data_IF_891992144799
#
_entry.id   IF_891992144799
#
_cell.length_a   1.000
_cell.length_b   1.000
_cell.length_c   1.000
_cell.angle_alpha   90.00
_cell.angle_beta   90.00
_cell.angle_gamma   90.00
#
_symmetry.space_group_name_H-M   'P 1'
#
loop_
_entity.id
_entity.type
_entity.pdbx_description
1 polymer ?
#
# COMPACT_ATOMS: atom_id res chain seq x y z
N UNK A 1 -30.04 -26.51 -19.66
CA UNK A 1 -29.32 -25.07 -19.60
C UNK A 1 -28.10 -25.40 -18.66
N UNK A 2 -27.14 -25.81 -19.29
CA UNK A 2 -25.83 -25.73 -18.51
C UNK A 2 -25.31 -24.68 -18.00
N UNK A 3 -24.92 -24.56 -16.84
CA UNK A 3 -24.51 -23.57 -16.21
C UNK A 3 -22.93 -23.34 -16.26
N UNK A 4 -22.22 -22.37 -16.77
CA UNK A 4 -20.75 -22.77 -17.20
C UNK A 4 -19.95 -22.46 -15.95
N UNK A 5 -18.65 -23.35 -15.87
CA UNK A 5 -17.88 -23.42 -15.37
C UNK A 5 -16.72 -22.09 -15.61
N UNK A 6 -16.53 -21.02 -14.87
CA UNK A 6 -15.97 -19.97 -14.95
C UNK A 6 -15.15 -20.19 -14.10
N UNK A 7 -14.26 -21.08 -14.65
CA UNK A 7 -12.80 -21.37 -13.70
C UNK A 7 -11.96 -20.08 -13.41
N UNK A 8 -12.43 -19.22 -12.53
CA UNK A 8 -11.60 -18.16 -11.93
C UNK A 8 -10.06 -19.02 -11.57
N UNK A 9 -9.05 -18.62 -12.30
CA UNK A 9 -7.82 -19.41 -12.05
C UNK A 9 -7.46 -17.99 -11.02
N UNK A 10 -7.03 -17.97 -10.00
CA UNK A 10 -6.46 -17.56 -8.94
C UNK A 10 -5.12 -17.12 -8.83
N UNK A 11 -4.69 -17.27 -9.93
CA UNK A 11 -3.37 -16.65 -9.89
C UNK A 11 -2.97 -15.75 -9.06
N UNK A 12 -1.88 -15.89 -7.91
CA UNK A 12 -1.44 -15.40 -6.91
C UNK A 12 -2.15 -13.44 -6.78
N UNK A 13 -3.44 -13.88 -6.00
CA UNK A 13 -4.03 -12.30 -6.09
C UNK A 13 -3.27 -11.90 -4.46
N UNK A 14 -2.70 -10.68 -5.00
CA UNK A 14 -1.66 -10.10 -3.35
C UNK A 14 -3.55 -9.78 -3.04
N UNK A 15 -3.79 -9.92 -1.83
CA UNK A 15 -5.46 -9.31 -1.41
C UNK A 15 -5.21 -7.70 -1.85
N UNK A 16 -6.73 -7.63 -2.14
CA UNK A 16 -6.91 -6.16 -3.01
C UNK A 16 -6.99 -5.42 -1.65
N UNK A 17 -5.88 -3.99 -1.36
CA UNK A 17 -6.08 -3.09 -0.16
C UNK A 17 -7.29 -2.03 -0.88
N UNK A 18 -8.23 -2.17 0.00
CA UNK A 18 -9.30 -0.88 -0.01
C UNK A 18 -8.72 0.31 0.43
N UNK A 19 -9.15 1.58 0.44
CA UNK A 19 -8.47 2.84 0.48
C UNK A 19 -8.67 2.86 2.21
N UNK A 20 -10.12 2.78 2.78
CA UNK A 20 -10.28 2.38 3.93
C UNK A 20 -9.13 1.16 5.03
N UNK A 21 -9.10 -0.09 4.36
CA UNK A 21 -7.87 -0.54 5.11
C UNK A 21 -6.42 -0.10 4.75
N UNK A 22 -6.00 0.56 3.89
CA UNK A 22 -4.83 1.39 3.88
C UNK A 22 -5.23 2.07 5.09
N UNK A 23 -5.59 3.28 5.15
CA UNK A 23 -6.17 4.09 6.04
C UNK A 23 -5.97 3.86 7.34
N UNK A 24 -6.41 2.48 7.83
CA UNK A 24 -5.89 2.07 8.97
C UNK A 24 -5.14 1.32 9.26
N UNK A 25 -4.11 0.78 8.26
CA UNK A 25 -2.89 0.25 8.46
C UNK A 25 -1.92 1.47 8.79
N UNK A 26 -2.38 2.63 7.25
CA UNK A 26 -1.06 3.81 7.93
C UNK A 26 -1.38 3.85 9.28
N UNK A 27 -2.55 4.46 9.53
CA UNK A 27 -2.14 5.55 11.29
C UNK A 27 -2.05 4.22 11.94
N UNK A 28 -2.45 2.58 12.25
CA UNK A 28 -1.88 2.11 12.92
C UNK A 28 -0.33 1.35 12.62
N UNK A 29 0.39 1.80 11.86
CA UNK A 29 1.98 1.98 11.38
C UNK A 29 1.94 3.15 12.47
N UNK A 30 1.90 4.14 12.57
CA UNK A 30 2.30 5.45 12.96
C UNK A 30 1.82 5.13 14.82
N UNK A 31 1.02 4.30 15.08
CA UNK A 31 1.00 3.67 16.23
C UNK A 31 1.96 3.04 16.60
N UNK A 32 2.37 2.39 15.90
CA UNK A 32 3.40 0.63 16.28
C UNK A 32 4.79 0.66 15.69
N UNK A 33 5.46 1.65 16.01
CA UNK A 33 6.80 1.81 15.16
C UNK A 33 7.51 0.63 15.37
N UNK A 34 8.64 1.01 14.58
CA UNK A 34 9.58 -0.45 14.36
C UNK A 34 10.28 -1.03 15.01
N UNK A 35 10.29 -0.16 16.21
CA UNK A 35 10.85 -1.27 17.39
C UNK A 35 9.74 -2.08 18.04
N UNK A 36 8.63 -2.52 18.02
CA UNK A 36 7.65 -2.85 18.85
C UNK A 36 7.73 -4.43 18.50
N UNK A 37 7.63 -5.07 19.63
CA UNK A 37 7.41 -6.40 19.40
C UNK A 37 6.13 -7.11 18.83
N UNK A 38 6.27 -7.71 18.03
CA UNK A 38 4.91 -8.82 17.74
C UNK A 38 4.11 -7.40 17.07
N UNK A 39 4.91 -6.46 16.07
CA UNK A 39 4.47 -5.42 15.48
C UNK A 39 3.18 -5.76 14.32
N UNK A 40 3.46 -6.97 13.65
CA UNK A 40 2.47 -7.27 12.86
C UNK A 40 0.94 -7.53 13.05
N UNK A 41 0.83 -8.80 14.06
CA UNK A 41 -0.11 -8.99 15.12
C UNK A 41 -0.95 -7.53 15.63
N UNK A 42 -0.19 -6.91 15.91
CA UNK A 42 -0.95 -6.10 17.18
C UNK A 42 -1.19 -4.99 15.82
N UNK A 43 -0.65 -4.78 14.92
CA UNK A 43 -1.50 -3.69 13.69
C UNK A 43 -2.85 -4.81 12.81
N UNK A 44 -2.18 -5.72 12.61
CA UNK A 44 -3.65 -6.56 12.34
C UNK A 44 -5.29 -6.48 13.47
N UNK A 45 -4.75 -6.85 14.70
CA UNK A 45 -5.89 -6.93 15.43
C UNK A 45 -6.29 -4.98 15.74
N UNK A 46 -5.52 -4.36 15.45
CA UNK A 46 -5.78 -2.44 15.33
C UNK A 46 -6.67 -2.16 14.01
N UNK A 47 -6.54 -3.40 12.96
CA UNK A 47 -7.35 -2.84 11.63
C UNK A 47 -8.79 -4.00 11.96
N UNK A 48 -8.89 -4.68 13.34
CA UNK A 48 -10.10 -5.19 13.13
C UNK A 48 -10.35 -6.94 12.96
N UNK A 49 -8.63 -6.74 12.62
CA UNK A 49 -8.26 -8.69 12.19
C UNK A 49 -8.45 -8.77 10.89
N UNK A 50 -9.09 -8.06 9.95
CA UNK A 50 -9.24 -8.09 8.37
C UNK A 50 -8.44 -8.73 7.81
N UNK A 51 -7.09 -8.21 7.97
CA UNK A 51 -6.25 -8.80 7.39
C UNK A 51 -4.97 -9.93 8.15
N UNK A 52 -4.26 -10.24 7.92
CA UNK A 52 -3.36 -11.44 8.87
C UNK A 52 -2.49 -10.68 9.33
N UNK A 53 -1.37 -11.18 9.71
CA UNK A 53 -0.20 -10.23 10.41
C UNK A 53 0.74 -10.67 9.30
N UNK A 54 0.76 -11.99 8.34
CA UNK A 54 1.55 -12.03 7.44
C UNK A 54 1.16 -11.00 5.93
N UNK A 55 -0.50 -10.66 5.83
CA UNK A 55 -0.29 -9.94 4.64
C UNK A 55 -0.49 -8.33 5.51
N UNK A 56 -0.26 -7.81 6.59
CA UNK A 56 0.27 -6.68 6.83
C UNK A 56 1.94 -6.84 6.65
N UNK A 57 2.46 -7.50 7.08
CA UNK A 57 3.87 -7.34 6.54
C UNK A 57 4.14 -7.71 4.73
N UNK A 58 3.62 -8.61 4.34
CA UNK A 58 3.62 -8.57 3.30
C UNK A 58 3.38 -7.27 2.44
N UNK A 59 2.59 -6.30 3.13
CA UNK A 59 1.74 -4.64 2.62
C UNK A 59 2.91 -3.82 2.70
N UNK A 60 3.54 -4.30 4.03
CA UNK A 60 4.42 -2.70 4.49
C UNK A 60 5.77 -3.15 3.43
N UNK A 61 6.04 -4.52 3.12
CA UNK A 61 7.32 -4.71 2.18
C UNK A 61 7.31 -4.08 0.75
N UNK A 62 5.72 -3.76 0.81
CA UNK A 62 5.70 -3.46 -0.90
C UNK A 62 5.97 -1.40 -0.48
N UNK A 63 5.03 -0.95 0.09
CA UNK A 63 5.16 0.44 0.66
C UNK A 63 6.51 0.55 0.60
N UNK A 64 7.58 0.09 1.52
CA UNK A 64 8.87 0.72 1.68
C UNK A 64 9.56 0.55 0.66
N UNK A 65 9.52 -0.78 0.20
CA UNK A 65 10.12 -0.90 -1.60
C UNK A 65 9.97 0.81 -2.40
N UNK A 66 8.52 0.76 -2.63
CA UNK A 66 8.07 2.08 -2.93
C UNK A 66 8.65 3.35 -2.50
N UNK A 67 9.15 3.35 -1.16
CA UNK A 67 9.61 4.80 -1.17
C UNK A 67 11.12 4.77 -1.27
N UNK A 68 11.86 3.48 -1.24
CA UNK A 68 12.83 3.16 -1.88
C UNK A 68 13.06 3.92 -2.88
N UNK A 69 12.49 3.34 -4.15
CA UNK A 69 12.06 3.45 -5.33
C UNK A 69 12.05 5.41 -5.48
N UNK A 70 11.47 5.90 -4.83
CA UNK A 70 10.75 7.66 -4.77
C UNK A 70 12.52 7.92 -4.45
N UNK A 71 13.14 7.45 -3.44
CA UNK A 71 14.27 8.07 -2.62
C UNK A 71 15.64 8.13 -3.56
N UNK A 72 15.88 6.74 -4.21
CA UNK A 72 16.70 6.68 -5.11
C UNK A 72 16.46 7.63 -6.20
N UNK A 73 15.80 8.67 -6.57
CA UNK A 73 15.13 9.01 -7.90
C UNK A 73 15.03 8.59 -8.90
N UNK A 74 14.57 7.68 -8.94
CA UNK A 74 14.32 6.65 -9.76
C UNK A 74 12.62 7.03 -10.34
N UNK A 75 11.93 7.90 -9.82
CA UNK A 75 10.89 8.55 -10.28
C UNK A 75 11.19 9.39 -11.04
N UNK A 76 11.27 9.59 -12.39
CA UNK A 76 11.26 10.76 -13.12
C UNK A 76 10.21 12.15 -12.84
N UNK A 77 11.14 13.04 -12.57
CA UNK A 77 10.13 14.43 -11.75
C UNK A 77 8.97 14.65 -13.08
N UNK A 78 7.83 15.03 -13.27
CA UNK A 78 7.68 15.73 -14.11
C UNK A 78 7.93 16.32 -14.89
N UNK A 79 8.10 16.96 -15.92
CA UNK A 79 8.53 17.64 -16.73
C UNK A 79 7.60 18.76 -17.21
N UNK A 80 7.66 19.76 -16.18
CA UNK A 80 6.77 21.03 -15.76
C UNK A 80 7.36 22.11 -17.20
N UNK A 81 6.89 21.97 -18.38
CA UNK A 81 6.74 22.64 -19.33
C UNK A 81 6.19 23.77 -19.01
N UNK A 82 7.65 24.65 -18.15
CA UNK A 82 7.74 26.60 -17.57
C UNK A 82 8.19 27.43 -19.20
N UNK A 83 6.84 26.98 -20.08
CA UNK A 83 6.85 27.90 -21.27
C UNK A 83 5.44 28.24 -21.09
N UNK A 84 5.05 29.79 -20.35
CA UNK A 84 3.94 30.22 -19.87
C UNK A 84 4.64 31.33 -19.58
N UNK A 85 5.32 32.04 -19.74
CA UNK A 85 5.36 33.68 -18.87
C UNK A 85 3.39 34.16 -18.36
N UNK A 86 3.88 34.13 -17.11
CA UNK A 86 2.18 35.29 -16.52
C UNK A 86 3.09 36.03 -15.28
N UNK A 87 3.30 37.21 -16.23
CA UNK A 87 3.86 38.48 -15.37
C UNK A 87 2.70 38.66 -14.27
N UNK A 88 3.17 38.84 -13.10
CA UNK A 88 2.37 39.02 -11.58
C UNK A 88 2.12 40.44 -12.39
N UNK A 89 1.02 41.26 -12.45
CA UNK A 89 0.44 42.23 -12.14
C UNK A 89 -0.44 42.53 -11.22
#
# INVERSE_FOLDING_TARGET
MSSGSRSSSRGGANPEWSKKENKLFEDALAYYGEGTPDRWLKVSRAMGGTKTADEVRRHYEILDSDIKLIDSGRVPFPKYNTQGQGAWN
#
